data_IF_581753466552
#
_entry.id   IF_581753466552
#
_cell.length_a   1.000
_cell.length_b   1.000
_cell.length_c   1.000
_cell.angle_alpha   90.00
_cell.angle_beta   90.00
_cell.angle_gamma   90.00
#
_symmetry.space_group_name_H-M   'P 1'
#
loop_
_entity.id
_entity.type
_entity.pdbx_description
1 polymer ?
#
# COMPACT_ATOMS: atom_id res chain seq x y z
N UNK A 1 6.52 11.16 -12.06
CA UNK A 1 7.49 10.21 -10.74
C UNK A 1 5.77 9.97 -10.33
N UNK A 2 5.37 8.10 -9.88
CA UNK A 2 4.30 7.61 -9.39
C UNK A 2 4.34 7.42 -8.59
N UNK A 3 4.08 8.34 -6.98
CA UNK A 3 3.93 7.46 -5.86
C UNK A 3 3.38 6.50 -5.22
N UNK A 4 2.00 6.60 -6.21
CA UNK A 4 1.74 4.96 -6.62
C UNK A 4 2.41 3.85 -6.13
N UNK A 5 3.25 3.58 -6.64
CA UNK A 5 4.81 2.68 -6.02
C UNK A 5 4.69 2.69 -4.72
N UNK A 6 5.11 4.03 -3.90
CA UNK A 6 5.83 3.76 -2.69
C UNK A 6 4.33 3.87 -1.58
N UNK A 7 3.10 4.01 -1.66
CA UNK A 7 1.76 4.41 -0.57
C UNK A 7 1.82 3.06 -0.70
N UNK A 8 1.46 1.90 -1.18
CA UNK A 8 1.21 0.56 -0.90
C UNK A 8 2.25 -0.11 0.15
N UNK A 9 3.47 0.24 0.33
CA UNK A 9 4.44 -0.03 1.30
C UNK A 9 4.65 1.07 2.26
N UNK A 10 4.49 2.11 2.44
CA UNK A 10 4.24 3.22 3.43
C UNK A 10 2.88 2.96 4.09
N UNK A 11 2.13 3.16 4.03
CA UNK A 11 0.87 3.01 4.30
C UNK A 11 0.49 1.50 5.44
N UNK A 12 0.76 0.47 4.82
CA UNK A 12 0.69 -0.58 6.07
C UNK A 12 1.39 -0.52 7.04
N UNK A 13 3.14 0.13 6.79
CA UNK A 13 3.52 0.92 8.00
C UNK A 13 3.43 1.60 8.89
N UNK A 14 2.96 2.59 8.18
CA UNK A 14 2.17 3.41 9.01
C UNK A 14 0.85 3.44 10.13
N UNK A 15 0.34 2.45 9.10
CA UNK A 15 -0.87 1.89 10.01
C UNK A 15 -0.21 1.03 10.89
N UNK A 16 0.47 0.15 10.96
CA UNK A 16 1.41 -0.78 12.47
C UNK A 16 1.93 0.31 13.13
N UNK A 17 2.80 1.42 12.93
CA UNK A 17 3.23 2.40 13.50
C UNK A 17 2.09 2.98 14.86
N UNK A 18 0.97 3.77 14.08
CA UNK A 18 -0.17 4.43 14.61
C UNK A 18 -0.85 3.31 15.61
N UNK A 19 -0.79 2.02 15.03
CA UNK A 19 -1.44 0.89 15.75
C UNK A 19 -0.87 0.67 17.06
N UNK A 20 0.48 0.76 17.17
CA UNK A 20 1.65 0.55 18.20
C UNK A 20 0.98 1.56 19.13
N UNK A 21 1.16 2.84 18.85
CA UNK A 21 1.44 4.06 19.72
C UNK A 21 0.09 4.15 20.26
N UNK A 22 -1.10 3.29 19.54
CA UNK A 22 -2.65 3.34 20.23
C UNK A 22 -2.46 1.97 20.86
N UNK A 23 -1.79 1.86 21.03
CA UNK A 23 -1.24 -0.04 22.39
C UNK A 23 -2.45 0.01 23.70
N UNK A 24 -3.16 -0.82 23.93
CA UNK A 24 -4.20 -0.20 24.87
C UNK A 24 -5.26 0.39 24.53
N UNK A 25 -6.21 0.94 23.58
CA UNK A 25 -7.03 1.88 23.30
C UNK A 25 -7.48 1.10 21.72
N UNK A 26 -8.48 0.12 22.11
CA UNK A 26 -9.07 -1.02 21.65
C UNK A 26 -10.11 -0.03 20.49
N UNK A 27 -10.87 0.80 20.86
CA UNK A 27 -11.37 1.66 19.47
C UNK A 27 -10.50 2.78 18.84
N UNK A 28 -9.38 3.12 19.65
CA UNK A 28 -8.76 4.48 18.34
C UNK A 28 -7.87 3.01 17.78
N UNK A 29 -7.39 1.98 17.65
CA UNK A 29 -6.89 1.13 17.61
C UNK A 29 -7.62 0.61 16.14
N UNK A 30 -8.81 -0.43 16.32
CA UNK A 30 -10.02 -0.53 15.53
C UNK A 30 -9.98 0.77 14.44
N UNK A 31 -10.12 1.39 14.83
CA UNK A 31 -10.71 3.03 13.58
C UNK A 31 -9.22 3.35 12.46
N UNK A 32 -7.83 3.31 13.06
CA UNK A 32 -6.75 3.30 12.61
C UNK A 32 -6.81 2.20 11.65
N UNK A 33 -6.92 1.07 11.98
CA UNK A 33 -6.86 -0.52 10.97
C UNK A 33 -7.58 -0.41 10.18
N UNK A 34 -8.75 -0.09 10.54
CA UNK A 34 -9.85 -0.30 8.77
C UNK A 34 -10.00 1.17 8.39
N UNK A 35 -8.81 2.79 8.81
CA UNK A 35 -8.82 3.74 8.06
C UNK A 35 -7.25 3.42 7.05
N UNK A 36 -6.29 2.53 7.34
CA UNK A 36 -5.35 2.28 6.85
C UNK A 36 -5.23 1.37 6.07
N UNK A 37 -6.48 0.29 6.43
CA UNK A 37 -7.02 -0.65 5.31
C UNK A 37 -7.74 -0.38 4.07
N UNK A 38 -8.53 0.98 4.42
CA UNK A 38 -9.08 2.04 2.86
C UNK A 38 -7.84 2.99 2.32
N UNK A 39 -6.89 3.71 2.75
CA UNK A 39 -5.52 3.74 2.31
C UNK A 39 -5.28 3.37 0.87
N UNK A 40 -5.17 1.75 1.73
CA UNK A 40 -4.20 0.50 1.28
C UNK A 40 -4.93 0.38 0.35
N UNK A 41 -6.64 0.40 0.10
CA UNK A 41 -7.71 -0.23 -0.86
C UNK A 41 -7.05 1.11 -2.19
N UNK A 42 -7.40 2.42 -1.43
CA UNK A 42 -7.59 4.07 -2.45
C UNK A 42 -5.42 3.60 -3.48
N UNK A 43 -4.66 3.25 -2.75
CA UNK A 43 -3.07 2.85 -3.49
C UNK A 43 -3.48 1.73 -4.31
N UNK A 44 -3.99 0.81 -3.88
CA UNK A 44 -3.51 -0.34 -4.87
C UNK A 44 -4.60 -0.07 -6.31
N UNK A 45 -5.50 0.90 -6.44
CA UNK A 45 -6.82 1.28 -7.31
C UNK A 45 -5.99 2.29 -8.07
N UNK A 46 -5.33 3.25 -7.76
CA UNK A 46 -4.69 4.25 -7.93
C UNK A 46 -3.14 3.53 -8.98
N UNK A 47 -3.06 2.60 -8.19
CA UNK A 47 -1.64 2.14 -8.99
C UNK A 47 -1.90 1.25 -9.88
N UNK A 48 -3.41 0.31 -9.70
CA UNK A 48 -3.40 -0.63 -10.76
C UNK A 48 -4.42 0.34 -11.97
N UNK A 49 -4.69 1.95 -12.03
CA UNK A 49 -5.71 2.09 -12.53
C UNK A 49 -3.70 2.95 -13.46
N UNK A 50 -2.90 3.53 -12.85
CA UNK A 50 -1.82 3.99 -13.30
C UNK A 50 -1.09 3.35 -14.34
N UNK A 51 -0.91 1.88 -13.74
CA UNK A 51 -0.23 0.63 -14.94
C UNK A 51 -1.00 0.59 -16.24
N UNK A 52 -3.01 0.58 -16.12
CA UNK A 52 -3.57 0.08 -17.13
C UNK A 52 -3.48 1.29 -17.73
N UNK A 53 -3.23 2.68 -17.66
CA UNK A 53 -3.23 3.73 -18.16
C UNK A 53 -1.92 4.03 -19.18
N UNK A 54 -0.65 4.39 -18.31
CA UNK A 54 0.88 4.59 -18.62
C UNK A 54 1.80 3.20 -18.74
N UNK A 55 0.76 2.09 -18.27
CA UNK A 55 1.63 0.84 -18.54
C UNK A 55 3.17 0.96 -17.46
N UNK A 56 4.33 -0.23 -17.56
CA UNK A 56 4.90 -0.71 -16.70
C UNK A 56 5.50 0.77 -15.75
N UNK A 57 5.06 0.42 -14.57
CA UNK A 57 6.12 1.56 -13.57
C UNK A 57 6.92 0.97 -12.91
N UNK A 58 7.99 1.85 -12.90
CA UNK A 58 9.19 1.83 -12.21
C UNK A 58 10.00 3.34 -11.61
N UNK A 59 10.60 2.86 -10.86
CA UNK A 59 11.16 3.85 -9.31
C UNK A 59 11.95 3.34 -9.09
N UNK A 60 13.12 4.04 -9.04
CA UNK A 60 14.51 3.77 -8.36
C UNK A 60 14.26 4.35 -6.90
N UNK A 61 14.60 3.54 -6.06
CA UNK A 61 14.75 4.42 -4.62
C UNK A 61 15.53 4.83 -4.22
N UNK A 62 15.87 5.87 -3.48
CA UNK A 62 16.88 6.67 -3.07
C UNK A 62 17.94 7.04 -4.32
N UNK A 63 17.72 7.44 -5.34
CA UNK A 63 18.60 8.20 -6.22
C UNK A 63 19.62 7.83 -6.72
N UNK A 64 19.96 6.40 -6.37
CA UNK A 64 20.90 5.11 -6.68
C UNK A 64 20.88 5.14 -8.04
N UNK A 65 21.83 4.84 -8.68
CA UNK A 65 21.72 5.03 -10.34
C UNK A 65 21.75 3.04 -10.43
N UNK A 66 21.01 2.47 -11.44
CA UNK A 66 20.93 1.31 -11.96
C UNK A 66 22.52 0.67 -11.82
N UNK A 67 23.13 -0.36 -11.67
CA UNK A 67 22.18 -1.88 -11.18
C UNK A 67 22.35 -1.97 -9.72
N UNK A 68 22.90 -1.40 -9.22
CA UNK A 68 23.01 -1.49 -7.46
C UNK A 68 21.37 -0.58 -6.88
N UNK A 69 21.04 -0.01 -7.27
CA UNK A 69 19.65 0.57 -6.18
C UNK A 69 18.53 -0.31 -6.56
N UNK A 70 17.75 -0.10 -5.35
CA UNK A 70 16.23 -0.79 -5.05
C UNK A 70 15.07 -0.43 -5.83
N UNK A 71 14.76 -1.28 -7.32
CA UNK A 71 13.62 -0.77 -8.45
C UNK A 71 12.70 -0.99 -7.55
N UNK A 72 11.99 -0.20 -7.47
CA UNK A 72 10.38 -0.52 -7.24
C UNK A 72 9.80 -0.93 -8.96
N UNK A 73 9.08 -2.06 -8.76
CA UNK A 73 8.37 -2.25 -10.51
C UNK A 73 7.03 -2.81 -10.20
N UNK A 74 6.21 -1.94 -10.87
CA UNK A 74 4.81 -2.29 -10.84
C UNK A 74 3.90 -2.61 -12.12
N UNK A 75 3.56 -4.02 -13.04
CA UNK A 75 3.27 -4.59 -13.88
C UNK A 75 1.98 -4.82 -13.67
N UNK A 76 1.38 -5.15 -14.69
CA UNK A 76 -0.39 -5.60 -14.44
C UNK A 76 -0.68 -6.79 -13.28
N UNK A 77 0.41 -7.55 -13.75
CA UNK A 77 0.54 -8.56 -12.77
C UNK A 77 0.50 -8.37 -11.36
N UNK A 78 1.38 -7.42 -11.14
CA UNK A 78 2.11 -7.12 -9.25
C UNK A 78 0.55 -6.34 -9.16
N UNK A 79 0.45 -5.12 -10.11
CA UNK A 79 -0.66 -4.10 -9.43
C UNK A 79 -2.28 -5.01 -9.21
N UNK A 80 -2.40 -5.70 -9.95
CA UNK A 80 -4.06 -6.56 -9.49
C UNK A 80 -3.62 -7.29 -8.37
N UNK A 81 -2.54 -7.98 -8.28
CA UNK A 81 -2.09 -9.26 -6.89
C UNK A 81 -2.15 -8.26 -5.72
N UNK A 82 -1.35 -6.72 -5.57
CA UNK A 82 -1.72 -5.79 -4.43
C UNK A 82 -3.10 -5.40 -4.44
N UNK A 83 -3.84 -5.22 -5.55
CA UNK A 83 -5.40 -5.06 -5.63
C UNK A 83 -6.49 -6.49 -4.57
N UNK A 84 -6.09 -7.02 -5.32
CA UNK A 84 -6.65 -8.16 -4.67
C UNK A 84 -6.34 -8.92 -3.14
N UNK A 85 -5.00 -8.37 -2.76
CA UNK A 85 -4.39 -8.51 -1.19
C UNK A 85 -4.99 -7.19 -0.53
N UNK A 86 -5.39 -6.44 -0.94
CA UNK A 86 -5.69 -5.01 -0.29
C UNK A 86 -7.15 -5.23 0.28
N UNK A 87 -7.89 -6.01 -1.02
CA UNK A 87 -9.67 -6.30 -1.03
C UNK A 87 -9.57 -7.09 0.22
N UNK A 88 -8.86 -8.32 0.30
CA UNK A 88 -8.75 -9.58 0.93
C UNK A 88 -8.59 -8.67 2.57
N UNK A 89 -7.72 -8.32 2.76
CA UNK A 89 -7.01 -7.53 3.82
C UNK A 89 -7.79 -6.70 4.36
N UNK A 90 -8.07 -5.94 3.79
CA UNK A 90 -9.33 -4.75 4.27
C UNK A 90 -11.06 -5.81 4.54
N UNK A 91 -11.28 -6.55 4.03
CA UNK A 91 -12.75 -7.66 4.38
C UNK A 91 -12.08 -8.05 5.89
N UNK A 92 -10.66 -9.10 6.19
CA UNK A 92 -10.24 -9.71 7.51
C UNK A 92 -9.97 -8.15 8.61
N UNK A 93 -9.59 -6.81 8.25
CA UNK A 93 -9.44 -5.98 9.04
C UNK A 93 -11.37 -5.57 9.77
N UNK A 94 -12.14 -5.62 8.55
CA UNK A 94 -13.80 -4.95 8.96
C UNK A 94 -13.95 -5.66 9.41
N UNK A 95 -13.61 -7.47 9.48
CA UNK A 95 -14.48 -8.84 10.11
C UNK A 95 -13.81 -8.39 11.72
N UNK A 96 -12.47 -7.73 11.55
CA UNK A 96 -11.83 -8.17 13.31
C UNK A 96 -12.17 -6.78 14.46
N UNK A 97 -12.24 -6.14 13.34
CA UNK A 97 -12.68 -4.39 13.35
C UNK A 97 -14.19 -4.24 14.75
#
# INVERSE_FOLDING_TARGET
MNWWLVLPIALPFLGAVLGLVAFGKDRTQRTLAVAAAAGQLVAAVGLTHAVATEGIQVMQVGDWRAPFGITLVADHFGALSLLAGSIAGGAAILYAA
#
